data_IF_590083070888
#
_entry.id   IF_590083070888
#
_cell.length_a   1.000
_cell.length_b   1.000
_cell.length_c   1.000
_cell.angle_alpha   90.00
_cell.angle_beta   90.00
_cell.angle_gamma   90.00
#
_symmetry.space_group_name_H-M   'P 1'
#
loop_
_entity.id
_entity.type
_entity.pdbx_description
1 polymer ?
#
# COMPACT_ATOMS: atom_id res chain seq x y z
N UNK A 1 1.82 28.93 -19.23
CA UNK A 1 1.04 29.13 -18.30
C UNK A 1 1.79 28.87 -16.88
N UNK A 2 2.53 29.93 -16.21
CA UNK A 2 3.69 29.03 -15.56
C UNK A 2 2.54 28.65 -13.85
N UNK A 3 2.32 27.92 -13.75
CA UNK A 3 1.76 27.50 -12.83
C UNK A 3 2.03 27.69 -10.95
N UNK A 4 2.79 28.61 -10.79
CA UNK A 4 3.21 29.06 -9.85
C UNK A 4 2.37 30.14 -8.77
N UNK A 5 0.82 29.86 -9.40
CA UNK A 5 0.48 31.11 -8.47
C UNK A 5 -0.84 29.93 -7.91
N UNK A 6 -0.85 28.90 -8.35
CA UNK A 6 -1.52 27.80 -7.79
C UNK A 6 -0.88 27.16 -6.22
N UNK A 7 0.37 27.98 -5.71
CA UNK A 7 1.00 27.18 -4.93
C UNK A 7 1.08 29.04 -3.87
N UNK A 8 1.15 28.52 -2.41
CA UNK A 8 1.87 30.30 -1.48
C UNK A 8 3.07 30.07 -2.30
N UNK A 9 4.37 28.97 -2.06
CA UNK A 9 5.50 28.92 -2.09
C UNK A 9 6.22 27.61 -2.74
N UNK A 10 6.36 27.62 -4.50
CA UNK A 10 6.80 26.46 -4.99
C UNK A 10 8.16 25.64 -4.92
N UNK A 11 8.59 25.35 -4.99
CA UNK A 11 7.49 23.51 -4.85
C UNK A 11 7.14 23.34 -3.63
N UNK A 12 7.21 24.26 -2.42
CA UNK A 12 6.77 23.40 -1.02
C UNK A 12 5.02 23.73 -0.97
N UNK A 13 4.87 23.13 0.02
CA UNK A 13 3.33 22.98 0.03
C UNK A 13 3.21 23.14 1.68
N UNK A 14 2.45 23.50 2.27
CA UNK A 14 1.49 24.12 3.49
C UNK A 14 0.46 23.21 3.87
N UNK A 15 -0.05 22.72 4.79
CA UNK A 15 -0.69 21.51 5.25
C UNK A 15 -1.84 21.93 4.39
N UNK A 16 -2.22 22.78 4.13
CA UNK A 16 -3.97 23.01 3.28
C UNK A 16 -3.07 22.41 2.10
N UNK A 17 -2.35 22.76 1.55
CA UNK A 17 -2.10 22.62 -0.09
C UNK A 17 -1.81 21.09 -0.15
N UNK A 18 -1.61 20.55 0.87
CA UNK A 18 -0.90 18.92 0.94
C UNK A 18 -2.50 18.04 0.62
N UNK A 19 -3.22 18.64 2.06
CA UNK A 19 -4.01 17.67 2.32
C UNK A 19 -5.16 18.30 0.86
N UNK A 20 -5.23 19.22 -0.34
CA UNK A 20 -5.79 19.45 -0.93
C UNK A 20 -5.04 18.42 -2.20
N UNK A 21 -3.85 18.25 -2.62
CA UNK A 21 -3.28 17.44 -3.66
C UNK A 21 -3.50 16.10 -3.15
N UNK A 22 -3.71 15.47 -1.85
CA UNK A 22 -4.03 14.40 -1.45
C UNK A 22 -5.28 14.20 -1.91
N UNK A 23 -6.17 14.93 -1.75
CA UNK A 23 -7.63 14.54 -2.11
C UNK A 23 -8.11 14.57 -3.58
N UNK A 24 -7.04 15.71 -4.63
CA UNK A 24 -7.16 15.14 -5.71
C UNK A 24 -6.45 14.26 -6.02
N UNK A 25 -5.27 13.93 -5.95
CA UNK A 25 -4.85 12.92 -6.10
C UNK A 25 -5.98 11.05 -6.08
N UNK A 26 -6.60 10.94 -4.86
CA UNK A 26 -7.01 10.33 -4.19
C UNK A 26 -8.12 10.26 -5.83
N UNK A 27 -9.18 11.06 -5.87
CA UNK A 27 -9.94 11.53 -6.94
C UNK A 27 -9.62 11.08 -8.13
N UNK A 28 -8.74 10.92 -8.02
CA UNK A 28 -7.90 10.79 -9.68
C UNK A 28 -7.59 9.07 -9.51
N UNK A 29 -7.10 8.57 -8.25
CA UNK A 29 -7.40 7.24 -8.27
C UNK A 29 -8.71 6.71 -8.76
N UNK A 30 -9.56 7.19 -7.69
CA UNK A 30 -10.99 6.37 -8.01
C UNK A 30 -11.44 6.14 -9.42
N UNK A 31 -11.57 8.10 -9.69
CA UNK A 31 -11.85 8.10 -11.29
C UNK A 31 -11.17 7.04 -12.58
N UNK A 32 -10.16 6.70 -12.52
CA UNK A 32 -9.46 5.72 -13.06
C UNK A 32 -9.89 4.58 -13.22
N UNK A 33 -9.73 4.37 -14.30
CA UNK A 33 -9.95 2.83 -15.10
C UNK A 33 -9.10 1.76 -14.81
N UNK A 34 -8.97 1.65 -13.99
CA UNK A 34 -8.21 0.49 -13.59
C UNK A 34 -7.52 -1.04 -13.78
N UNK A 35 -8.85 -1.84 -14.13
CA UNK A 35 -9.23 -2.95 -14.24
C UNK A 35 -8.25 -3.79 -13.38
N UNK A 36 -7.80 -4.65 -14.02
CA UNK A 36 -7.08 -5.83 -13.26
C UNK A 36 -6.04 -5.36 -12.40
N UNK A 37 -5.55 -4.18 -12.54
CA UNK A 37 -4.27 -3.66 -11.95
C UNK A 37 -4.49 -3.07 -10.52
N UNK A 38 -6.52 -2.74 -10.33
CA UNK A 38 -7.07 -2.54 -8.94
C UNK A 38 -6.69 -3.74 -7.87
N UNK A 39 -6.59 -4.76 -8.26
CA UNK A 39 -6.33 -5.69 -7.28
C UNK A 39 -4.86 -6.27 -6.68
N UNK A 40 -4.16 -5.59 -7.17
CA UNK A 40 -2.52 -5.28 -6.90
C UNK A 40 -2.56 -4.02 -6.52
N UNK A 41 -3.02 -3.06 -6.80
CA UNK A 41 -2.53 -1.59 -6.09
C UNK A 41 -3.46 -1.04 -5.83
N UNK A 42 -3.84 -0.71 -4.50
CA UNK A 42 -4.76 0.21 -3.72
C UNK A 42 -4.25 1.47 -3.47
N UNK A 43 -4.81 2.60 -3.10
CA UNK A 43 -4.31 4.08 -2.74
C UNK A 43 -5.68 4.32 -1.75
N UNK A 44 -5.13 4.54 -0.66
CA UNK A 44 -6.46 5.45 0.07
C UNK A 44 -5.34 6.51 1.02
N UNK A 45 -6.51 7.22 0.41
CA UNK A 45 -6.23 8.38 1.61
C UNK A 45 -6.83 8.20 3.53
N UNK A 46 -5.36 8.88 3.98
CA UNK A 46 -5.38 8.13 5.66
C UNK A 46 -5.55 9.32 6.34
N UNK A 47 -5.92 9.91 7.45
CA UNK A 47 -5.88 11.29 8.59
C UNK A 47 -5.45 10.19 10.02
N UNK A 48 -4.09 11.34 10.05
CA UNK A 48 -3.93 10.46 11.71
C UNK A 48 -4.66 11.48 12.46
N UNK A 49 -5.47 10.83 13.78
CA UNK A 49 -6.43 11.50 14.64
C UNK A 49 -5.81 12.16 15.76
N UNK A 50 -4.33 11.96 15.92
CA UNK A 50 -3.65 12.52 16.77
C UNK A 50 -2.94 13.74 16.52
N UNK A 51 -2.39 14.39 15.42
CA UNK A 51 -1.61 15.09 14.53
C UNK A 51 -3.10 15.92 14.01
N UNK A 52 -4.43 15.48 13.53
CA UNK A 52 -5.14 15.81 12.50
C UNK A 52 -4.00 16.14 10.96
N UNK A 53 -3.43 15.20 10.87
CA UNK A 53 -2.15 15.52 9.55
C UNK A 53 -3.01 13.97 8.47
N UNK A 54 -2.76 14.98 7.11
CA UNK A 54 -3.89 13.82 6.07
C UNK A 54 -2.36 13.14 5.50
N UNK A 55 -2.41 12.22 5.12
CA UNK A 55 -1.36 10.83 4.34
C UNK A 55 -2.58 10.64 3.23
N UNK A 56 -1.18 9.84 2.39
CA UNK A 56 -1.42 8.56 1.49
C UNK A 56 -0.91 7.80 1.75
N UNK A 57 -1.80 5.97 1.45
CA UNK A 57 -1.54 4.88 1.87
C UNK A 57 -1.56 4.54 0.52
N UNK A 58 -0.44 3.97 0.01
CA UNK A 58 -0.14 3.31 -1.47
C UNK A 58 0.29 1.38 -0.89
N UNK A 59 -0.99 0.42 -1.06
CA UNK A 59 -0.66 -1.03 -0.81
C UNK A 59 -0.38 -1.46 -2.47
N UNK A 60 0.94 -2.20 -2.54
CA UNK A 60 0.82 -2.72 -3.65
C UNK A 60 1.27 -4.31 -3.60
N UNK A 61 0.89 -5.76 -4.33
CA UNK A 61 1.38 -6.75 -4.11
C UNK A 61 2.70 -7.10 -4.88
N UNK A 62 3.41 -7.63 -4.28
CA UNK A 62 4.70 -8.12 -4.63
C UNK A 62 4.71 -9.31 -5.78
N UNK A 63 3.53 -10.25 -5.56
CA UNK A 63 3.60 -11.15 -6.93
C UNK A 63 1.87 -10.72 -6.87
N UNK A 64 1.54 -11.63 -7.98
CA UNK A 64 -0.26 -11.53 -8.65
C UNK A 64 -0.61 -12.60 -7.21
N UNK A 65 -1.92 -13.02 -7.40
CA UNK A 65 -2.53 -14.21 -7.17
C UNK A 65 -2.53 -14.90 -8.60
N UNK A 66 -2.00 -16.20 -8.18
CA UNK A 66 -2.38 -17.09 -9.17
C UNK A 66 -3.38 -17.47 -8.83
N UNK A 67 -4.59 -17.07 -7.75
CA UNK A 67 -5.57 -17.46 -6.97
C UNK A 67 -6.97 -17.31 -7.82
N UNK A 68 -6.93 -16.93 -8.77
CA UNK A 68 -8.27 -16.28 -9.76
C UNK A 68 -8.97 -17.54 -9.85
N UNK A 69 -7.90 -18.34 -10.81
CA UNK A 69 -8.22 -20.22 -11.24
C UNK A 69 -8.52 -20.91 -9.65
N UNK A 70 -8.28 -20.85 -8.76
CA UNK A 70 -8.56 -21.77 -7.42
C UNK A 70 -9.69 -21.46 -6.64
N UNK A 71 -10.10 -20.46 -6.82
CA UNK A 71 -11.30 -19.96 -6.04
C UNK A 71 -12.45 -19.92 -6.94
N UNK A 72 -12.27 -19.45 -7.96
CA UNK A 72 -13.11 -20.21 -9.48
C UNK A 72 -13.55 -21.19 -9.73
N UNK A 73 -12.62 -22.37 -9.25
CA UNK A 73 -12.75 -23.43 -9.03
C UNK A 73 -13.01 -24.40 -7.72
N UNK A 74 -13.18 -23.39 -6.93
CA UNK A 74 -13.79 -24.13 -5.85
C UNK A 74 -15.10 -23.56 -5.57
N UNK A 75 -15.52 -22.76 -6.18
CA UNK A 75 -16.94 -21.81 -6.47
C UNK A 75 -17.73 -23.32 -7.62
N UNK A 76 -16.93 -23.47 -8.69
CA UNK A 76 -17.15 -24.45 -9.75
C UNK A 76 -17.20 -25.91 -8.89
N UNK A 77 -16.77 -26.18 -7.79
CA UNK A 77 -17.02 -27.67 -7.36
C UNK A 77 -18.38 -27.58 -6.43
N UNK A 78 -18.46 -26.19 -5.63
CA UNK A 78 -20.07 -26.03 -4.97
C UNK A 78 -21.37 -26.23 -5.74
N UNK A 79 -20.99 -25.52 -6.87
CA UNK A 79 -22.36 -25.42 -7.83
C UNK A 79 -22.41 -26.97 -8.39
N UNK A 80 -21.38 -27.87 -8.52
CA UNK A 80 -21.47 -29.02 -9.36
C UNK A 80 -22.04 -30.02 -8.83
N UNK A 81 -23.88 -29.74 -8.26
CA UNK A 81 -24.69 -31.28 -8.02
C UNK A 81 -25.92 -30.95 -8.36
N UNK A 82 -26.64 -30.57 -9.69
CA UNK A 82 -27.89 -31.82 -10.33
C UNK A 82 -28.33 -32.81 -9.64
N UNK A 83 -29.29 -32.82 -9.09
CA UNK A 83 -30.07 -33.83 -9.39
C UNK A 83 -31.51 -33.18 -9.54
N UNK A 84 -32.38 -33.48 -10.53
CA UNK A 84 -33.52 -32.94 -10.80
C UNK A 84 -34.24 -34.12 -9.55
N UNK A 85 -34.85 -33.75 -8.59
CA UNK A 85 -36.20 -34.19 -7.39
C UNK A 85 -37.36 -33.20 -7.28
N UNK A 86 -37.88 -33.02 -7.56
CA UNK A 86 -38.97 -32.16 -7.08
C UNK A 86 -39.24 -32.71 -5.82
N UNK A 87 -39.08 -31.90 -5.04
CA UNK A 87 -39.82 -32.31 -3.38
C UNK A 87 -39.64 -30.95 -2.57
N UNK A 88 -40.13 -30.38 -1.15
CA UNK A 88 -39.89 -29.74 0.00
C UNK A 88 -38.84 -30.24 0.74
N UNK A 89 -37.77 -29.55 1.05
CA UNK A 89 -36.72 -29.75 2.01
C UNK A 89 -36.99 -28.84 3.06
N UNK A 90 -37.45 -28.91 4.25
CA UNK A 90 -37.52 -28.29 5.58
C UNK A 90 -36.29 -28.14 6.18
N UNK A 91 -35.45 -26.97 6.25
CA UNK A 91 -34.54 -26.92 7.07
C UNK A 91 -34.48 -26.77 9.05
N UNK A 92 -34.79 -28.46 9.00
CA UNK A 92 -34.65 -28.53 10.73
C UNK A 92 -33.40 -28.05 11.40
N UNK A 93 -33.46 -26.86 12.23
CA UNK A 93 -32.68 -25.96 13.09
C UNK A 93 -32.76 -26.54 14.30
N UNK A 94 -31.91 -27.59 14.85
CA UNK A 94 -32.15 -28.21 16.00
C UNK A 94 -30.99 -27.14 16.87
N UNK A 95 -31.59 -26.33 17.74
CA UNK A 95 -31.34 -25.66 19.26
C UNK A 95 -31.30 -26.40 20.38
N UNK A 96 -29.06 -26.59 20.12
CA UNK A 96 -29.33 -27.82 21.33
C UNK A 96 -28.63 -26.57 22.40
N UNK A 97 -28.91 -26.78 23.55
CA UNK A 97 -28.83 -26.15 24.88
C UNK A 97 -27.77 -25.38 24.92
N UNK A 98 -27.50 -23.81 25.79
CA UNK A 98 -26.50 -23.34 26.30
C UNK A 98 -26.15 -24.14 27.64
N UNK A 99 -25.20 -24.71 27.95
CA UNK A 99 -24.53 -24.35 29.14
C UNK A 99 -22.82 -24.60 29.18
N UNK A 100 -22.66 -23.90 29.92
CA UNK A 100 -20.71 -23.63 30.15
C UNK A 100 -19.64 -22.33 28.98
N UNK A 101 -20.03 -21.76 28.79
CA UNK A 101 -19.31 -20.35 27.85
C UNK A 101 -17.78 -19.83 29.12
N UNK A 102 -17.82 -20.37 29.70
CA UNK A 102 -16.24 -19.99 30.88
C UNK A 102 -15.22 -20.70 30.25
N UNK A 103 -14.27 -20.54 29.03
CA UNK A 103 -12.98 -20.53 28.82
C UNK A 103 -12.08 -19.65 28.00
N UNK A 104 -12.61 -18.06 28.10
CA UNK A 104 -11.78 -17.23 27.52
C UNK A 104 -10.81 -16.56 28.35
N UNK A 105 -9.43 -16.75 28.05
CA UNK A 105 -8.55 -16.21 28.96
C UNK A 105 -7.34 -17.69 29.33
N UNK A 106 -6.46 -18.43 28.43
CA UNK A 106 -5.68 -18.49 28.99
C UNK A 106 -4.36 -18.26 27.97
N UNK A 107 -3.42 -17.08 28.39
CA UNK A 107 -2.02 -16.80 27.66
C UNK A 107 -1.30 -17.91 27.54
N UNK A 108 -1.24 -18.33 25.84
CA UNK A 108 -0.20 -19.30 25.21
C UNK A 108 0.70 -19.67 26.04
N UNK A 109 1.50 -20.38 26.38
CA UNK A 109 2.42 -21.31 26.84
C UNK A 109 2.99 -21.76 25.62
N UNK A 110 4.45 -21.84 25.04
CA UNK A 110 4.92 -22.29 24.11
C UNK A 110 5.03 -23.88 24.53
N UNK A 111 4.58 -24.90 23.64
CA UNK A 111 4.60 -26.43 23.80
C UNK A 111 5.15 -27.18 22.83
N UNK A 112 6.39 -27.78 22.25
CA UNK A 112 6.81 -28.43 20.77
C UNK A 112 5.48 -28.89 20.52
N UNK A 113 5.97 -29.24 18.74
CA UNK A 113 6.08 -29.75 18.35
C UNK A 113 4.82 -31.12 18.14
N UNK A 114 3.48 -31.31 17.51
CA UNK A 114 3.20 -32.27 16.72
C UNK A 114 1.94 -31.94 15.56
N UNK A 115 2.27 -31.99 14.64
CA UNK A 115 1.07 -31.23 13.63
C UNK A 115 -0.49 -31.44 13.92
N UNK A 116 -0.72 -30.19 14.38
CA UNK A 116 -2.57 -29.68 13.74
C UNK A 116 -2.91 -28.01 14.05
N UNK A 117 -1.24 -27.46 13.09
CA UNK A 117 -2.01 -26.15 13.54
C UNK A 117 -3.38 -25.34 13.39
N UNK A 118 -4.10 -24.97 14.09
CA UNK A 118 -4.98 -24.26 14.16
C UNK A 118 -4.85 -22.58 13.05
N UNK A 119 -5.55 -23.18 12.00
CA UNK A 119 -5.48 -22.35 10.81
C UNK A 119 -5.63 -20.65 11.35
N UNK A 120 -4.11 -20.30 10.96
CA UNK A 120 -3.70 -19.11 11.06
C UNK A 120 -4.18 -18.16 10.08
N UNK A 121 -5.27 -17.40 10.16
CA UNK A 121 -6.02 -16.57 9.38
C UNK A 121 -5.29 -15.42 9.07
N UNK A 122 -4.54 -15.29 8.43
CA UNK A 122 -4.17 -13.41 8.22
C UNK A 122 -5.38 -13.15 7.19
N UNK A 123 -5.54 -11.63 7.59
CA UNK A 123 -6.27 -11.31 6.83
C UNK A 123 -5.99 -10.61 5.30
N UNK A 124 -4.95 -11.46 5.19
CA UNK A 124 -4.38 -10.88 3.57
C UNK A 124 -4.03 -12.68 3.60
N UNK A 125 -3.81 -12.84 2.50
CA UNK A 125 -3.31 -14.18 2.02
C UNK A 125 -1.91 -14.04 2.19
N UNK A 126 -0.89 -14.89 2.29
CA UNK A 126 0.46 -15.03 2.68
C UNK A 126 1.09 -14.21 1.25
N UNK A 127 0.55 -13.51 0.15
CA UNK A 127 1.32 -12.81 -0.53
C UNK A 127 2.01 -11.39 0.20
N UNK A 128 2.93 -11.64 -0.61
CA UNK A 128 4.49 -10.21 0.04
C UNK A 128 3.48 -9.36 -0.49
N UNK A 129 3.64 -7.56 0.21
CA UNK A 129 3.16 -7.19 -0.14
C UNK A 129 4.41 -5.87 0.37
N UNK A 130 3.98 -4.39 -0.40
CA UNK A 130 4.78 -3.45 0.27
C UNK A 130 3.52 -2.21 0.56
N UNK A 131 3.71 -1.40 1.52
CA UNK A 131 3.15 -0.01 2.10
C UNK A 131 3.99 0.57 1.81
N UNK A 132 3.34 1.60 1.45
CA UNK A 132 3.94 3.26 1.24
C UNK A 132 3.66 4.21 1.45
N UNK A 133 3.93 5.24 2.16
CA UNK A 133 3.26 6.23 3.14
C UNK A 133 3.67 7.38 2.71
N UNK A 134 3.13 8.63 2.01
CA UNK A 134 3.43 9.61 1.73
C UNK A 134 3.03 10.66 3.00
N UNK A 135 3.51 11.34 3.14
CA UNK A 135 3.78 12.44 4.53
C UNK A 135 4.36 13.95 4.46
N UNK A 136 4.20 14.31 4.62
CA UNK A 136 4.09 16.16 4.31
C UNK A 136 5.44 15.91 5.72
N UNK A 137 6.67 16.60 4.62
CA UNK A 137 7.65 16.68 6.21
C UNK A 137 7.71 18.09 6.59
N UNK A 138 7.76 18.14 7.94
CA UNK A 138 7.83 19.46 8.84
C UNK A 138 8.46 20.47 8.31
N UNK A 139 9.60 19.94 8.22
CA UNK A 139 10.99 20.80 8.42
C UNK A 139 10.37 21.85 6.71
N UNK A 140 10.59 20.62 5.87
CA UNK A 140 11.56 20.57 4.29
C UNK A 140 10.10 21.09 3.83
N UNK A 141 9.21 21.28 4.48
CA UNK A 141 7.56 21.13 3.46
C UNK A 141 7.58 20.98 1.84
N UNK A 142 8.02 19.55 2.19
CA UNK A 142 7.57 18.74 0.62
C UNK A 142 7.33 17.31 1.17
N UNK A 143 7.00 16.76 0.47
CA UNK A 143 6.24 15.15 0.89
C UNK A 143 7.54 14.16 0.94
N UNK A 144 7.66 12.98 1.43
CA UNK A 144 8.37 12.19 2.13
C UNK A 144 7.73 10.75 2.20
N UNK A 145 8.33 9.76 1.07
CA UNK A 145 8.10 8.61 1.43
C UNK A 145 8.75 7.66 1.90
N UNK A 146 7.39 6.91 2.78
CA UNK A 146 7.68 6.07 3.83
C UNK A 146 7.80 4.72 3.43
N UNK A 147 8.20 3.22 3.80
CA UNK A 147 7.64 2.15 2.81
C UNK A 147 7.84 0.70 3.97
N UNK A 148 7.26 -0.30 4.10
CA UNK A 148 7.80 -1.25 4.62
C UNK A 148 7.28 -1.77 3.79
N UNK A 149 7.75 -3.71 4.20
CA UNK A 149 7.39 -4.70 3.28
C UNK A 149 7.19 -5.79 4.44
N UNK A 150 6.10 -5.88 3.60
CA UNK A 150 5.55 -7.21 4.51
C UNK A 150 5.34 -8.84 3.92
N UNK A 151 5.00 -9.72 4.83
CA UNK A 151 4.79 -10.84 4.44
C UNK A 151 6.08 -11.56 3.75
N UNK A 152 6.98 -11.21 3.57
CA UNK A 152 7.99 -11.43 2.92
C UNK A 152 8.61 -12.84 2.66
N UNK A 153 8.58 -14.00 1.91
CA UNK A 153 9.35 -15.48 1.69
C UNK A 153 10.20 -15.45 2.59
N UNK A 154 10.27 -16.95 3.36
CA UNK A 154 11.31 -17.27 3.80
C UNK A 154 11.67 -16.73 5.30
N UNK A 155 10.40 -16.03 6.08
CA UNK A 155 10.80 -15.17 7.48
C UNK A 155 12.05 -14.08 7.22
N UNK A 156 12.09 -13.47 6.22
CA UNK A 156 13.23 -12.61 6.08
C UNK A 156 12.46 -11.29 6.79
N UNK A 157 13.83 -10.71 7.80
CA UNK A 157 12.93 -9.49 8.12
C UNK A 157 12.36 -8.10 7.61
N UNK A 158 11.53 -7.33 7.97
CA UNK A 158 10.98 -6.45 7.23
C UNK A 158 11.70 -5.31 6.63
N UNK A 159 12.44 -5.04 7.95
CA UNK A 159 13.86 -4.08 7.89
C UNK A 159 14.93 -4.62 7.54
N UNK A 160 14.92 -5.08 6.00
CA UNK A 160 16.43 -5.91 5.73
C UNK A 160 16.21 -5.07 4.28
N UNK A 161 17.61 -4.04 4.02
CA UNK A 161 18.07 -3.38 2.90
C UNK A 161 18.43 -4.43 1.49
N UNK A 162 18.61 -5.58 1.81
CA UNK A 162 19.25 -6.27 0.90
C UNK A 162 17.39 -7.20 0.26
N UNK A 163 16.21 -7.21 1.13
CA UNK A 163 15.42 -7.53 0.89
C UNK A 163 14.43 -6.09 0.04
N UNK A 164 14.32 -4.73 0.47
CA UNK A 164 14.47 -3.68 -0.62
C UNK A 164 15.06 -3.87 -1.61
N UNK A 165 16.36 -4.26 -1.94
CA UNK A 165 16.88 -4.24 -3.53
C UNK A 165 16.85 -5.72 -4.10
N UNK A 166 15.93 -6.88 -3.08
CA UNK A 166 15.76 -7.82 -3.83
C UNK A 166 14.14 -7.78 -4.43
N UNK A 167 13.17 -7.03 -3.65
CA UNK A 167 11.99 -7.34 -4.11
C UNK A 167 11.22 -6.20 -4.86
N UNK A 168 11.51 -4.74 -4.24
CA UNK A 168 11.54 -3.37 -4.96
C UNK A 168 11.98 -2.85 -6.23
N UNK A 169 13.58 -3.35 -6.25
CA UNK A 169 14.31 -2.49 -7.22
C UNK A 169 14.77 -3.76 -8.67
N UNK A 170 14.34 -2.48 -9.30
CA UNK A 170 14.59 -3.68 -10.70
C UNK A 170 16.20 -4.22 -11.07
N UNK A 171 16.38 -5.32 -11.45
CA UNK A 171 17.64 -5.84 -11.49
C UNK A 171 18.73 -4.79 -12.49
N UNK A 172 18.00 -4.10 -13.01
CA UNK A 172 18.81 -3.26 -14.56
C UNK A 172 19.58 -1.66 -13.18
N UNK A 173 18.73 -1.80 -12.39
CA UNK A 173 18.97 -0.84 -11.48
C UNK A 173 19.78 -0.87 -10.16
N UNK A 174 19.94 -2.24 -9.90
CA UNK A 174 20.55 -2.89 -8.78
C UNK A 174 21.77 -2.67 -8.28
N UNK A 175 22.75 -2.25 -9.28
CA UNK A 175 23.82 -1.97 -9.83
C UNK A 175 24.46 -0.70 -9.48
N UNK A 176 23.46 0.23 -10.17
CA UNK A 176 23.55 1.70 -9.93
C UNK A 176 23.61 2.50 -8.28
N UNK A 177 22.45 1.67 -7.93
CA UNK A 177 21.82 2.01 -6.66
C UNK A 177 22.80 1.72 -5.25
N UNK A 178 23.42 0.22 -5.58
CA UNK A 178 24.49 -0.50 -4.57
C UNK A 178 25.71 0.62 -4.82
N UNK A 179 26.14 1.03 -6.03
CA UNK A 179 27.51 1.76 -5.94
C UNK A 179 27.32 3.53 -5.46
N UNK A 180 26.12 3.99 -5.75
CA UNK A 180 25.57 5.02 -5.08
C UNK A 180 25.51 5.26 -3.95
N UNK A 181 25.54 3.78 -3.34
CA UNK A 181 25.30 3.31 -1.95
C UNK A 181 23.39 3.87 -1.55
N UNK A 182 23.50 2.81 -0.32
CA UNK A 182 22.46 3.39 0.62
C UNK A 182 22.16 5.25 0.72
N UNK A 183 23.53 5.76 0.18
CA UNK A 183 23.66 7.70 -0.03
C UNK A 183 23.14 8.25 -0.97
N UNK A 184 21.82 7.56 -1.68
CA UNK A 184 21.10 7.95 -2.93
C UNK A 184 19.94 7.94 -2.76
N UNK A 185 19.58 7.80 -1.46
CA UNK A 185 18.00 8.70 -0.60
C UNK A 185 17.48 7.50 -0.21
N UNK A 186 17.71 6.31 -0.05
CA UNK A 186 16.77 5.42 1.36
C UNK A 186 17.50 5.26 2.28
N UNK A 187 16.52 5.66 3.25
CA UNK A 187 17.38 5.44 4.84
C UNK A 187 16.83 4.74 5.86
N UNK A 188 16.63 4.22 6.40
CA UNK A 188 16.01 3.92 7.81
C UNK A 188 15.49 4.78 9.20
N UNK A 189 14.38 4.74 9.91
CA UNK A 189 13.86 5.77 10.94
C UNK A 189 12.79 5.43 11.44
N UNK A 190 12.61 5.66 12.67
CA UNK A 190 11.14 5.70 13.28
C UNK A 190 10.31 6.39 12.61
N UNK A 191 9.03 5.34 11.78
CA UNK A 191 7.89 6.39 10.99
C UNK A 191 7.14 7.30 12.03
N UNK A 192 7.04 8.48 11.46
CA UNK A 192 6.55 9.47 12.41
C UNK A 192 5.26 9.63 12.87
N UNK A 193 4.05 8.58 12.50
CA UNK A 193 3.12 8.19 12.91
C UNK A 193 3.40 7.20 14.18
N UNK A 194 4.04 6.11 13.90
CA UNK A 194 3.37 5.06 14.27
C UNK A 194 5.10 4.65 15.16
N UNK A 195 5.92 5.46 15.02
CA UNK A 195 7.42 5.48 15.89
C UNK A 195 8.23 3.81 15.65
N UNK A 196 7.22 2.76 14.61
CA UNK A 196 8.25 1.70 14.25
C UNK A 196 9.37 2.04 13.22
N UNK A 197 9.95 1.27 13.22
CA UNK A 197 11.06 1.20 12.81
C UNK A 197 10.84 0.21 11.14
N UNK A 198 11.16 2.08 10.17
CA UNK A 198 10.61 1.73 8.27
C UNK A 198 11.44 2.52 7.94
N UNK A 199 11.83 2.25 6.55
CA UNK A 199 12.73 2.72 5.12
C UNK A 199 12.04 4.18 4.74
N UNK A 200 12.13 4.71 4.42
CA UNK A 200 12.32 6.40 3.54
C UNK A 200 12.89 6.61 2.68
N UNK A 201 12.44 7.75 1.78
CA UNK A 201 13.39 8.43 0.89
C UNK A 201 13.86 9.61 1.53
N UNK A 202 14.83 10.16 1.66
CA UNK A 202 15.34 11.56 2.23
C UNK A 202 14.51 12.44 1.00
N UNK A 203 14.05 13.96 1.86
CA UNK A 203 13.10 14.80 0.90
C UNK A 203 14.45 15.62 0.61
N UNK A 204 15.96 15.48 0.14
CA UNK A 204 16.93 17.22 0.57
C UNK A 204 16.95 16.81 -1.26
N UNK A 205 17.05 16.61 -1.88
CA UNK A 205 16.86 16.31 -3.43
C UNK A 205 15.86 16.48 -4.13
N UNK A 206 14.62 16.21 -3.37
CA UNK A 206 13.02 16.66 -4.50
C UNK A 206 12.97 18.21 -4.89
N UNK A 207 13.33 18.77 -4.31
CA UNK A 207 12.94 20.26 -4.25
C UNK A 207 13.94 20.19 -5.63
N UNK A 208 14.71 20.30 -5.93
CA UNK A 208 15.59 20.82 -7.04
C UNK A 208 15.18 20.09 -8.53
N UNK A 209 14.85 18.81 -8.00
CA UNK A 209 13.82 17.96 -8.98
C UNK A 209 12.47 18.36 -9.51
N UNK A 210 11.69 19.17 -8.31
CA UNK A 210 10.36 19.39 -8.23
C UNK A 210 10.69 20.47 -9.43
N UNK A 211 11.52 21.87 -9.08
CA UNK A 211 11.87 22.86 -9.24
C UNK A 211 12.13 23.07 -10.99
N UNK A 212 12.63 21.61 -11.58
CA UNK A 212 12.76 21.57 -13.28
C UNK A 212 11.06 21.45 -14.06
N UNK A 213 10.41 21.01 -12.95
CA UNK A 213 8.69 21.02 -14.26
C UNK A 213 7.74 21.87 -13.28
N UNK A 214 7.26 22.64 -14.68
CA UNK A 214 5.92 23.40 -14.26
C UNK A 214 4.38 22.75 -14.23
N UNK A 215 4.12 22.42 -12.91
CA UNK A 215 3.32 21.36 -12.32
C UNK A 215 1.91 21.91 -11.52
N UNK A 216 0.64 21.69 -11.97
CA UNK A 216 -0.30 22.54 -11.34
C UNK A 216 -0.43 21.76 -10.41
N UNK A 217 -1.21 21.90 -9.43
CA UNK A 217 -1.93 21.67 -8.22
C UNK A 217 -2.21 20.23 -8.43
N UNK A 218 -2.95 20.05 -9.34
CA UNK A 218 -3.74 18.39 -9.33
C UNK A 218 -2.76 17.58 -9.47
N UNK A 219 -1.28 17.71 -10.42
CA UNK A 219 -0.50 16.78 -10.67
C UNK A 219 0.81 16.60 -10.16
N UNK A 220 0.46 17.71 -8.87
CA UNK A 220 1.61 17.43 -7.74
C UNK A 220 2.46 16.46 -7.25
N UNK A 221 1.25 15.43 -6.87
CA UNK A 221 2.00 13.92 -6.46
C UNK A 221 1.64 13.42 -7.48
N UNK A 222 1.34 13.11 -8.58
CA UNK A 222 1.36 12.02 -10.08
C UNK A 222 2.82 12.32 -10.30
N UNK A 223 3.16 13.79 -10.39
CA UNK A 223 4.84 14.20 -10.49
C UNK A 223 5.93 14.16 -9.59
N UNK A 224 5.76 14.57 -8.31
CA UNK A 224 6.48 13.83 -7.27
C UNK A 224 6.73 12.61 -6.98
N UNK A 225 5.70 11.41 -7.25
CA UNK A 225 5.94 9.77 -6.67
C UNK A 225 6.54 9.67 -8.14
N UNK A 226 6.14 10.12 -9.65
CA UNK A 226 7.45 9.79 -10.93
C UNK A 226 8.97 9.79 -10.50
N UNK A 227 8.89 11.17 -9.68
CA UNK A 227 10.53 11.52 -9.53
C UNK A 227 10.82 10.30 -8.17
N UNK A 228 10.38 10.07 -7.23
CA UNK A 228 10.76 9.95 -6.26
C UNK A 228 10.45 7.74 -6.01
N UNK A 229 9.51 7.64 -6.90
CA UNK A 229 8.97 5.96 -6.80
C UNK A 229 9.51 5.09 -7.36
N UNK A 230 10.63 5.57 -8.46
CA UNK A 230 11.06 4.54 -9.17
C UNK A 230 12.02 3.44 -8.34
N UNK A 231 12.45 4.40 -7.68
CA UNK A 231 13.91 4.48 -7.04
C UNK A 231 13.45 2.81 -5.97
N UNK A 232 12.35 2.43 -5.67
CA UNK A 232 11.87 1.66 -4.55
C UNK A 232 10.48 0.72 -5.09
N UNK A 233 10.60 0.74 -6.49
CA UNK A 233 9.52 -0.18 -7.67
C UNK A 233 7.88 0.51 -7.23
N UNK A 234 7.77 1.87 -7.08
CA UNK A 234 6.72 2.30 -7.13
C UNK A 234 6.30 3.23 -8.31
N UNK A 235 5.69 2.64 -9.01
CA UNK A 235 5.04 3.13 -10.37
C UNK A 235 3.74 3.44 -10.14
N UNK A 236 2.84 4.69 -10.15
CA UNK A 236 1.40 4.85 -10.45
C UNK A 236 1.16 4.36 -12.16
N UNK A 237 -0.34 3.85 -11.66
CA UNK A 237 -0.90 3.21 -13.05
C UNK A 237 -1.42 4.42 -13.87
N UNK A 238 -0.74 3.78 -15.58
CA UNK A 238 -1.12 4.56 -16.73
C UNK A 238 -2.57 5.34 -16.44
N UNK A 239 -3.22 4.22 -16.30
CA UNK A 239 -4.61 4.85 -16.24
C UNK A 239 -5.24 5.78 -15.69
N UNK A 240 -4.34 6.45 -14.42
CA UNK A 240 -4.31 7.36 -13.50
C UNK A 240 -4.37 8.62 -14.54
N UNK A 241 -3.07 8.52 -14.89
CA UNK A 241 -2.50 9.53 -15.84
C UNK A 241 -3.48 10.00 -17.43
N UNK A 242 -4.23 9.59 -17.64
CA UNK A 242 -5.20 9.69 -18.71
C UNK A 242 -6.26 9.80 -17.97
N UNK A 243 -6.68 9.59 -17.00
CA UNK A 243 -8.10 10.46 -15.50
C UNK A 243 -7.88 11.51 -15.72
N UNK A 244 -8.48 12.29 -17.10
CA UNK A 244 -8.71 13.69 -16.37
C UNK A 244 -9.55 14.03 -15.18
N UNK A 245 -8.53 15.06 -14.62
CA UNK A 245 -9.73 15.23 -13.06
C UNK A 245 -10.46 16.24 -13.80
N UNK A 246 -11.81 16.61 -14.03
CA UNK A 246 -12.45 16.71 -14.22
C UNK A 246 -13.20 18.43 -13.87
N UNK A 247 -12.55 19.47 -14.88
CA UNK A 247 -12.72 20.87 -14.43
C UNK A 247 -14.39 21.20 -15.26
N UNK A 248 -15.00 22.38 -14.54
CA UNK A 248 -16.57 22.22 -14.73
C UNK A 248 -16.59 21.98 -16.50
#
# INVERSE_FOLDING_TARGET
MAHHEDYRQWPFLTPEEFELTCALFDKRYIQAKLGPTRKNFKINTRRTLTTGTTSIEIIRLLQLPEEEDDLLRQFAKLGGGAPDVSGDIAIDIAMADEEEDHEALRPAQNVDGTGDGLPQYSLYSHQPYVTYEIHLHATYRLPTLWFTLHDIPNGEPSLDIDSVYRYLVPEQYKSQLREVGVTGGISAANHPVTDVPAFFIHPCQTKEAMECYNCPIEEYLMTWVGLVGGCVGLYLPSEMAQAKIGGP
#
